data_IF_840262339724
#
_entry.id   IF_840262339724
#
_cell.length_a   1.000
_cell.length_b   1.000
_cell.length_c   1.000
_cell.angle_alpha   90.00
_cell.angle_beta   90.00
_cell.angle_gamma   90.00
#
_symmetry.space_group_name_H-M   'P 1'
#
loop_
_entity.id
_entity.type
_entity.pdbx_description
1 polymer ?
#
# COMPACT_ATOMS: atom_id res chain seq x y z
N UNK A 1 -4.12 -20.50 35.49
CA UNK A 1 -3.77 -19.97 34.07
C UNK A 1 -4.33 -18.96 33.57
N UNK A 2 -3.87 -18.11 33.18
CA UNK A 2 -4.10 -16.86 32.30
C UNK A 2 -4.80 -17.89 31.10
N UNK A 3 -5.89 -17.90 30.36
CA UNK A 3 -6.53 -18.18 29.22
C UNK A 3 -5.53 -17.41 28.49
N UNK A 4 -4.76 -18.50 27.35
CA UNK A 4 -4.45 -17.80 26.38
C UNK A 4 -4.86 -18.09 24.73
N UNK A 5 -4.71 -17.05 23.81
CA UNK A 5 -5.06 -17.13 22.56
C UNK A 5 -4.72 -16.83 21.35
N UNK A 6 -4.35 -17.40 20.56
CA UNK A 6 -3.74 -17.37 19.09
C UNK A 6 -4.75 -17.21 18.07
N UNK A 7 -4.15 -16.51 17.13
CA UNK A 7 -5.17 -16.03 15.78
C UNK A 7 -4.49 -17.51 14.81
N UNK A 8 -5.32 -18.48 14.36
CA UNK A 8 -4.92 -19.27 13.28
C UNK A 8 -4.93 -18.75 11.96
N UNK A 9 -3.82 -18.54 11.65
CA UNK A 9 -4.15 -18.56 10.12
C UNK A 9 -3.03 -19.58 8.67
N UNK A 10 -3.08 -18.96 7.63
CA UNK A 10 -2.12 -20.45 6.82
C UNK A 10 -1.25 -19.66 6.81
N UNK A 11 0.08 -21.05 7.09
CA UNK A 11 1.06 -20.55 6.49
C UNK A 11 1.67 -20.74 5.42
N UNK A 12 2.09 -19.59 4.74
CA UNK A 12 2.73 -18.86 3.10
C UNK A 12 3.33 -19.19 3.62
N UNK A 13 4.92 -19.68 4.13
CA UNK A 13 6.14 -19.94 4.07
C UNK A 13 6.77 -21.22 3.82
N UNK A 14 5.18 -22.24 3.84
CA UNK A 14 5.70 -23.87 3.30
C UNK A 14 5.70 -23.46 2.04
N UNK A 15 6.52 -24.08 1.30
CA UNK A 15 7.22 -24.23 -0.11
C UNK A 15 6.44 -25.64 -0.99
N UNK A 16 5.80 -25.24 -1.89
CA UNK A 16 5.01 -26.37 -2.77
C UNK A 16 3.73 -26.30 -2.37
N UNK A 17 2.97 -25.48 -1.34
CA UNK A 17 1.90 -25.47 -1.10
C UNK A 17 0.62 -25.36 -2.28
N UNK A 18 -0.51 -25.81 -2.13
CA UNK A 18 -1.88 -25.72 -2.52
C UNK A 18 -2.03 -23.94 -2.58
N UNK A 19 -2.74 -23.63 -3.33
CA UNK A 19 -3.77 -22.66 -3.33
C UNK A 19 -4.83 -23.06 -3.79
N UNK A 20 -5.91 -22.65 -2.53
CA UNK A 20 -7.54 -22.77 -2.61
C UNK A 20 -8.20 -21.49 -3.07
N UNK A 21 -9.32 -21.43 -3.96
CA UNK A 21 -9.89 -20.13 -4.13
C UNK A 21 -11.54 -20.63 -3.73
N UNK A 22 -12.27 -19.44 -3.84
CA UNK A 22 -13.22 -19.22 -3.15
C UNK A 22 -14.14 -20.55 -3.42
N UNK A 23 -15.11 -20.89 -2.14
CA UNK A 23 -15.99 -21.31 -2.52
C UNK A 23 -17.24 -21.52 -3.63
N UNK A 24 -17.54 -22.78 -4.63
CA UNK A 24 -18.56 -22.74 -5.31
C UNK A 24 -19.27 -23.80 -5.30
N UNK A 25 -20.56 -23.43 -5.88
CA UNK A 25 -21.59 -24.20 -6.38
C UNK A 25 -20.79 -25.36 -7.15
N UNK A 26 -22.09 -26.87 -7.09
CA UNK A 26 -21.39 -27.60 -7.85
C UNK A 26 -21.46 -27.06 -9.51
N UNK A 27 -21.62 -26.68 -9.95
CA UNK A 27 -21.85 -25.94 -11.18
C UNK A 27 -20.53 -25.05 -11.69
N UNK A 28 -19.95 -24.47 -10.50
CA UNK A 28 -18.60 -23.82 -10.38
C UNK A 28 -18.66 -22.21 -10.40
N UNK A 29 -20.14 -22.25 -10.00
CA UNK A 29 -20.60 -20.55 -9.42
C UNK A 29 -20.36 -20.05 -8.80
N UNK A 30 -19.19 -18.69 -8.30
CA UNK A 30 -19.11 -18.50 -6.69
C UNK A 30 -19.97 -18.57 -5.71
N UNK A 31 -20.29 -18.56 -4.65
CA UNK A 31 -20.93 -18.14 -3.60
C UNK A 31 -21.30 -16.55 -3.52
N UNK A 32 -22.59 -15.61 -3.44
CA UNK A 32 -22.82 -14.86 -3.37
C UNK A 32 -22.10 -13.54 -2.94
N UNK A 33 -22.00 -14.14 -1.43
CA UNK A 33 -21.29 -13.36 -0.60
C UNK A 33 -19.92 -14.26 -0.12
N UNK A 34 -18.97 -14.21 -0.19
CA UNK A 34 -17.55 -14.86 0.03
C UNK A 34 -16.92 -15.17 1.80
N UNK A 35 -17.96 -13.54 2.07
CA UNK A 35 -17.35 -13.66 3.32
C UNK A 35 -18.08 -14.26 4.49
N UNK A 36 -19.37 -14.66 4.50
CA UNK A 36 -20.41 -15.69 5.26
C UNK A 36 -19.57 -16.08 6.13
N UNK A 37 -18.76 -17.46 5.65
CA UNK A 37 -17.72 -17.99 6.48
C UNK A 37 -17.02 -17.91 7.36
N UNK A 38 -16.89 -16.51 7.48
CA UNK A 38 -16.16 -15.80 8.48
C UNK A 38 -16.54 -14.49 9.27
N UNK A 39 -18.01 -14.36 9.21
CA UNK A 39 -18.83 -13.16 9.57
C UNK A 39 -19.25 -13.45 11.12
N UNK A 40 -18.58 -14.54 11.99
CA UNK A 40 -18.67 -15.08 13.37
C UNK A 40 -19.87 -15.14 13.74
N UNK A 41 -20.74 -16.04 12.86
CA UNK A 41 -22.02 -16.03 13.29
C UNK A 41 -22.44 -17.67 12.62
N UNK A 42 -23.45 -18.30 13.01
CA UNK A 42 -23.90 -19.52 12.02
C UNK A 42 -24.35 -19.23 10.92
N UNK A 43 -24.27 -20.17 10.07
CA UNK A 43 -24.52 -20.03 8.54
C UNK A 43 -25.21 -21.63 8.54
N UNK A 44 -26.53 -20.91 7.20
CA UNK A 44 -27.23 -22.16 6.49
C UNK A 44 -26.53 -22.39 5.52
N UNK A 45 -26.31 -23.15 4.76
CA UNK A 45 -26.03 -23.74 3.38
C UNK A 45 -26.89 -25.08 3.19
N UNK A 46 -27.17 -24.00 1.87
CA UNK A 46 -28.59 -24.70 1.70
C UNK A 46 -28.23 -25.70 0.25
N UNK A 47 -27.37 -25.54 -0.37
CA UNK A 47 -26.54 -26.82 -1.55
C UNK A 47 -25.17 -27.32 -0.71
N UNK A 48 -24.72 -28.38 -1.34
CA UNK A 48 -22.80 -28.84 -1.17
C UNK A 48 -22.63 -27.81 -1.95
N UNK A 49 -20.83 -27.68 -1.28
CA UNK A 49 -20.38 -26.66 -1.67
C UNK A 49 -18.63 -27.45 -2.49
N UNK A 50 -18.47 -26.57 -3.94
CA UNK A 50 -17.16 -27.22 -4.07
C UNK A 50 -15.66 -26.18 -3.56
N UNK A 51 -14.42 -26.58 -3.37
CA UNK A 51 -13.60 -25.68 -3.23
C UNK A 51 -12.30 -26.23 -4.37
N UNK A 52 -12.39 -24.68 -5.34
CA UNK A 52 -11.44 -25.46 -6.74
C UNK A 52 -10.22 -25.21 -6.16
N UNK A 53 -9.26 -25.53 -6.50
CA UNK A 53 -7.89 -25.25 -6.65
C UNK A 53 -6.85 -24.07 -8.06
N UNK A 54 -6.92 -23.09 -7.18
CA UNK A 54 -6.09 -22.30 -8.17
C UNK A 54 -4.65 -22.59 -8.12
N UNK A 55 -3.87 -22.99 -7.65
CA UNK A 55 -2.72 -23.37 -7.60
C UNK A 55 -2.34 -24.47 -7.16
N UNK A 56 -1.97 -25.68 -8.04
CA UNK A 56 -2.10 -26.94 -7.56
C UNK A 56 -0.80 -27.27 -6.62
N UNK A 57 -0.73 -27.99 -5.80
CA UNK A 57 0.44 -27.84 -4.92
C UNK A 57 0.56 -29.30 -3.94
N UNK A 58 0.95 -29.09 -2.84
CA UNK A 58 0.89 -30.38 -1.68
C UNK A 58 -0.53 -29.75 -0.65
N UNK A 59 -1.78 -31.12 -0.68
CA UNK A 59 -2.92 -31.26 -0.19
C UNK A 59 -2.39 -30.61 1.27
N UNK A 60 -2.50 -29.52 2.15
CA UNK A 60 -2.54 -29.45 3.82
C UNK A 60 -3.79 -29.76 4.09
N UNK A 61 -3.85 -30.09 5.82
CA UNK A 61 -5.09 -30.78 6.21
C UNK A 61 -5.83 -28.87 7.33
N UNK A 62 -5.02 -28.12 7.11
CA UNK A 62 -5.65 -26.35 7.27
C UNK A 62 -5.25 -25.51 6.21
N UNK A 63 -6.09 -24.75 5.93
CA UNK A 63 -5.96 -23.73 4.58
C UNK A 63 -7.08 -22.75 4.79
N UNK A 64 -6.47 -21.83 4.28
CA UNK A 64 -7.09 -19.82 4.16
C UNK A 64 -8.05 -20.32 3.05
N UNK A 65 -9.24 -20.26 2.01
CA UNK A 65 -9.49 -20.14 0.69
C UNK A 65 -10.11 -19.19 0.32
N UNK A 66 -9.96 -18.37 -0.54
CA UNK A 66 -9.96 -17.20 -1.91
C UNK A 66 -10.63 -15.81 -0.90
N UNK A 67 -10.95 -14.95 -1.60
CA UNK A 67 -11.37 -13.66 -1.03
C UNK A 67 -11.60 -13.71 0.31
N UNK A 68 -12.51 -14.63 0.79
CA UNK A 68 -13.77 -14.87 1.74
C UNK A 68 -12.80 -15.11 3.12
N UNK A 69 -11.32 -15.52 2.98
CA UNK A 69 -10.35 -16.22 3.55
C UNK A 69 -11.33 -17.45 4.75
N UNK A 70 -11.81 -18.20 3.55
CA UNK A 70 -12.27 -19.27 4.04
C UNK A 70 -11.91 -20.40 5.15
N UNK A 71 -11.98 -20.79 6.04
CA UNK A 71 -10.81 -22.21 6.90
C UNK A 71 -11.61 -23.19 6.22
N UNK A 72 -10.40 -24.14 5.30
CA UNK A 72 -10.95 -25.23 5.20
C UNK A 72 -10.31 -26.26 5.73
N UNK A 73 -10.31 -27.43 6.28
CA UNK A 73 -9.88 -28.08 7.03
C UNK A 73 -9.92 -29.93 6.76
N UNK A 74 -9.40 -30.51 6.77
CA UNK A 74 -9.03 -31.84 6.93
C UNK A 74 -10.31 -32.39 7.83
N UNK A 75 -10.36 -33.45 7.32
CA UNK A 75 -11.70 -34.49 8.35
C UNK A 75 -10.82 -34.41 10.04
N UNK A 76 -9.56 -34.93 9.73
CA UNK A 76 -9.05 -34.98 11.52
C UNK A 76 -8.75 -33.65 11.86
N UNK A 77 -8.93 -32.41 11.61
CA UNK A 77 -8.66 -31.09 11.77
C UNK A 77 -10.30 -31.00 12.25
N UNK A 78 -11.30 -31.17 11.27
CA UNK A 78 -12.62 -31.10 11.65
C UNK A 78 -12.98 -31.82 12.98
N UNK A 79 -12.83 -32.92 13.80
CA UNK A 79 -13.00 -33.84 14.75
C UNK A 79 -12.78 -33.31 15.86
N UNK A 80 -11.34 -32.53 15.58
CA UNK A 80 -10.45 -32.14 16.90
C UNK A 80 -11.54 -30.66 17.22
N UNK A 81 -11.98 -29.94 16.23
CA UNK A 81 -12.83 -28.68 16.81
C UNK A 81 -14.35 -29.26 17.18
N UNK A 82 -14.81 -29.99 16.52
CA UNK A 82 -16.09 -30.53 17.00
C UNK A 82 -16.14 -31.33 18.16
N UNK A 83 -14.86 -31.67 18.57
CA UNK A 83 -14.83 -32.50 20.08
C UNK A 83 -14.46 -31.41 21.08
N UNK A 84 -13.58 -30.43 20.90
CA UNK A 84 -13.00 -29.19 21.82
C UNK A 84 -13.90 -28.29 22.02
N UNK A 85 -14.53 -27.85 21.33
CA UNK A 85 -15.59 -26.89 21.21
C UNK A 85 -16.66 -26.71 19.92
N UNK A 86 -17.52 -27.79 20.49
CA UNK A 86 -18.65 -28.19 19.86
C UNK A 86 -19.83 -27.09 19.85
N UNK A 87 -19.76 -26.00 20.35
CA UNK A 87 -20.75 -24.95 20.90
C UNK A 87 -20.41 -23.43 20.20
N UNK A 88 -19.59 -23.75 19.22
CA UNK A 88 -18.76 -22.83 18.76
C UNK A 88 -18.10 -22.72 17.54
N UNK A 89 -18.60 -24.14 16.61
CA UNK A 89 -18.20 -24.26 15.15
C UNK A 89 -19.09 -24.84 15.15
N UNK A 90 -19.55 -25.04 13.21
CA UNK A 90 -20.26 -25.11 12.45
C UNK A 90 -19.09 -25.84 11.22
N UNK A 91 -19.54 -27.48 11.25
CA UNK A 91 -18.41 -27.91 10.06
C UNK A 91 -19.19 -28.54 8.52
N UNK A 92 -18.83 -27.79 7.40
CA UNK A 92 -20.10 -28.22 6.73
C UNK A 92 -18.73 -28.76 5.41
N UNK A 93 -19.26 -30.18 5.42
CA UNK A 93 -18.57 -30.78 4.18
C UNK A 93 -18.27 -29.95 2.54
N UNK A 94 -17.47 -30.57 2.48
CA UNK A 94 -17.13 -29.62 0.92
C UNK A 94 -16.12 -31.24 0.20
N UNK A 95 -16.07 -30.32 -1.46
CA UNK A 95 -15.68 -31.71 -2.18
C UNK A 95 -14.27 -30.41 -2.50
N UNK A 96 -13.16 -31.23 -2.56
CA UNK A 96 -11.65 -30.63 -2.97
C UNK A 96 -11.49 -30.97 -4.20
N UNK A 97 -10.77 -30.86 -4.75
CA UNK A 97 -10.71 -31.41 -6.61
C UNK A 97 -9.61 -32.40 -6.67
N UNK A 98 -9.97 -33.75 -6.67
CA UNK A 98 -8.73 -34.34 -6.44
C UNK A 98 -7.87 -35.17 -5.39
N UNK A 99 -8.88 -34.55 -4.26
CA UNK A 99 -8.84 -35.21 -2.93
C UNK A 99 -10.23 -36.22 -2.83
N UNK A 100 -9.20 -37.80 -2.44
CA UNK A 100 -10.21 -38.41 -1.73
C UNK A 100 -10.90 -38.87 -0.53
N UNK A 101 -10.12 -38.21 0.68
CA UNK A 101 -10.94 -37.56 1.97
C UNK A 101 -11.68 -36.81 2.18
N UNK A 102 -12.36 -36.73 2.75
CA UNK A 102 -13.19 -35.38 3.13
C UNK A 102 -12.47 -34.50 3.54
N UNK A 103 -12.88 -33.01 3.16
CA UNK A 103 -12.76 -31.53 3.64
C UNK A 103 -14.14 -31.41 3.88
N UNK A 104 -13.90 -29.79 5.23
CA UNK A 104 -14.73 -29.48 5.66
C UNK A 104 -14.89 -27.68 5.55
N UNK A 105 -15.85 -27.01 5.54
CA UNK A 105 -15.45 -25.83 6.04
C UNK A 105 -15.39 -25.81 7.29
N UNK A 106 -14.93 -24.91 8.13
CA UNK A 106 -15.03 -24.34 9.11
C UNK A 106 -15.33 -23.28 9.29
N UNK A 107 -16.97 -22.73 9.94
CA UNK A 107 -17.82 -21.53 10.81
C UNK A 107 -17.26 -21.60 11.92
N UNK A 108 -16.55 -20.35 12.81
CA UNK A 108 -16.41 -19.81 13.86
C UNK A 108 -18.01 -19.25 14.21
N UNK A 109 -18.76 -19.53 14.85
CA UNK A 109 -20.11 -18.52 14.77
C UNK A 109 -20.45 -17.70 16.15
N UNK A 110 -19.18 -17.36 16.77
CA UNK A 110 -19.00 -15.93 17.88
C UNK A 110 -18.36 -15.10 17.34
N UNK A 111 -18.94 -14.22 17.22
CA UNK A 111 -18.03 -12.44 16.83
C UNK A 111 -18.08 -11.87 18.04
N UNK A 112 -16.95 -11.66 18.62
CA UNK A 112 -16.45 -11.23 20.10
C UNK A 112 -15.83 -9.92 20.12
N UNK A 113 -16.38 -8.70 20.92
CA UNK A 113 -15.86 -7.57 20.62
C UNK A 113 -14.59 -7.90 21.97
N UNK A 114 -13.42 -8.29 21.69
CA UNK A 114 -12.55 -8.30 22.32
C UNK A 114 -11.46 -7.84 22.35
N UNK A 115 -11.11 -7.26 21.22
CA UNK A 115 -9.81 -6.47 20.77
C UNK A 115 -9.41 -5.78 22.11
N UNK A 116 -8.35 -5.39 21.90
CA UNK A 116 -8.06 -4.06 23.05
C UNK A 116 -7.13 -3.55 22.19
N UNK A 117 -7.78 -1.98 21.85
CA UNK A 117 -6.73 -0.98 21.33
C UNK A 117 -6.10 -0.87 21.97
N UNK A 118 -5.60 -0.55 23.05
CA UNK A 118 -4.54 0.13 24.28
C UNK A 118 -3.40 -1.16 24.27
N UNK A 119 -3.46 -2.38 23.67
CA UNK A 119 -2.79 -3.46 23.92
C UNK A 119 -2.07 -3.80 22.32
N UNK A 120 -2.92 -3.59 21.24
CA UNK A 120 -2.22 -3.76 19.84
C UNK A 120 -1.45 -2.85 19.50
N UNK A 121 -0.65 -2.77 18.63
CA UNK A 121 0.10 -2.25 18.33
C UNK A 121 -0.27 -0.93 17.65
N UNK A 122 -1.14 -1.19 16.87
CA UNK A 122 -1.58 0.12 16.04
C UNK A 122 -3.59 -0.27 15.59
N UNK A 123 -4.63 0.68 15.99
CA UNK A 123 -5.80 0.63 15.54
C UNK A 123 -5.97 1.51 14.64
N UNK A 124 -6.40 1.43 13.37
CA UNK A 124 -7.16 2.60 13.16
C UNK A 124 -8.71 2.15 12.74
N UNK A 125 -9.57 3.60 12.88
CA UNK A 125 -11.06 3.48 12.42
C UNK A 125 -11.32 4.11 11.26
N UNK A 126 -12.70 3.64 10.90
CA UNK A 126 -13.01 4.72 9.58
C UNK A 126 -13.23 6.17 10.20
N UNK A 127 -12.85 7.50 9.66
CA UNK A 127 -13.55 8.18 10.18
C UNK A 127 -14.18 9.22 9.15
N UNK A 128 -15.10 10.08 9.34
CA UNK A 128 -16.41 10.90 8.27
C UNK A 128 -15.59 11.33 7.16
N UNK A 129 -14.27 11.25 7.28
CA UNK A 129 -13.23 12.33 6.33
C UNK A 129 -13.03 11.39 5.61
N UNK A 130 -13.21 9.95 5.69
CA UNK A 130 -12.62 8.88 4.72
C UNK A 130 -13.47 8.52 3.80
N UNK A 131 -15.07 9.21 3.37
CA UNK A 131 -15.76 8.54 2.22
C UNK A 131 -16.78 7.73 2.50
N UNK A 132 -17.12 7.32 4.18
CA UNK A 132 -17.45 5.68 4.08
C UNK A 132 -18.30 5.80 5.31
N UNK A 133 -19.44 6.33 5.42
CA UNK A 133 -20.49 6.95 6.79
C UNK A 133 -20.82 5.36 6.92
N UNK A 134 -21.07 4.51 6.56
CA UNK A 134 -21.26 3.33 6.91
C UNK A 134 -20.53 2.53 7.94
N UNK A 135 -19.12 3.11 7.63
CA UNK A 135 -17.79 2.26 8.13
C UNK A 135 -17.62 2.70 9.19
N UNK A 136 -18.41 4.10 9.79
CA UNK A 136 -17.60 5.31 10.50
C UNK A 136 -17.44 4.22 11.89
N UNK A 137 -16.53 4.50 12.67
CA UNK A 137 -16.59 3.74 14.21
C UNK A 137 -16.21 2.18 13.66
N UNK A 138 -16.18 2.17 12.79
CA UNK A 138 -15.15 0.46 12.58
C UNK A 138 -14.06 0.02 12.38
N UNK A 139 -13.03 -0.99 12.75
CA UNK A 139 -11.62 -0.99 11.98
C UNK A 139 -11.87 -0.75 11.24
N UNK A 140 -10.52 -0.08 10.61
CA UNK A 140 -9.95 -0.07 9.15
C UNK A 140 -8.50 -0.61 8.95
N UNK A 141 -7.85 -0.44 10.13
CA UNK A 141 -7.10 -1.36 10.17
C UNK A 141 -6.58 -1.98 11.51
N UNK A 142 -5.97 -3.50 11.69
CA UNK A 142 -5.62 -3.69 13.28
C UNK A 142 -3.96 -4.37 12.91
N UNK A 143 -3.18 -3.62 13.54
CA UNK A 143 -1.53 -4.38 13.59
C UNK A 143 -1.31 -4.72 14.54
N UNK A 144 -0.49 -5.96 14.78
CA UNK A 144 -0.30 -6.18 16.18
C UNK A 144 -1.01 -6.55 16.92
N UNK A 145 -2.04 -7.37 16.80
CA UNK A 145 -3.26 -7.27 17.79
C UNK A 145 -3.34 -8.32 18.42
N UNK A 146 -3.58 -7.64 19.76
CA UNK A 146 -3.85 -8.27 20.82
C UNK A 146 -5.60 -8.06 21.63
N UNK A 147 -5.77 -9.26 22.03
CA UNK A 147 -7.25 -9.13 22.96
C UNK A 147 -6.80 -9.15 24.56
N UNK A 148 -8.36 -8.74 24.65
CA UNK A 148 -8.53 -9.00 26.25
C UNK A 148 -9.25 -10.33 26.85
N UNK A 149 -8.52 -11.23 26.86
CA UNK A 149 -9.04 -12.41 27.24
C UNK A 149 -10.30 -12.31 28.59
N UNK A 150 -10.54 -11.22 29.11
CA UNK A 150 -11.46 -11.32 29.86
C UNK A 150 -12.92 -10.77 29.50
N UNK A 151 -13.22 -10.47 27.96
CA UNK A 151 -14.04 -10.44 27.22
C UNK A 151 -14.72 -11.62 26.38
N UNK A 152 -13.69 -12.40 26.73
CA UNK A 152 -13.90 -13.72 25.43
C UNK A 152 -14.90 -15.18 25.97
N UNK A 153 -14.86 -14.35 27.03
CA UNK A 153 -15.77 -15.42 28.26
C UNK A 153 -15.77 -16.80 28.14
N UNK A 154 -16.51 -18.07 27.60
CA UNK A 154 -16.50 -19.66 27.24
C UNK A 154 -16.11 -20.01 26.60
N UNK A 155 -15.87 -18.67 25.18
CA UNK A 155 -15.31 -19.62 23.69
C UNK A 155 -13.92 -19.77 23.71
N UNK A 156 -13.74 -21.02 22.57
CA UNK A 156 -12.35 -21.29 22.38
C UNK A 156 -12.45 -21.03 21.35
N UNK A 157 -13.25 -20.89 20.35
CA UNK A 157 -13.60 -20.56 18.79
C UNK A 157 -14.01 -19.43 18.77
N UNK A 158 -13.59 -18.42 18.37
CA UNK A 158 -14.42 -17.24 18.05
C UNK A 158 -14.16 -16.04 16.66
N UNK A 159 -14.80 -15.15 15.79
CA UNK A 159 -14.12 -14.08 15.05
C UNK A 159 -13.97 -13.06 15.95
N UNK A 160 -13.30 -12.08 15.98
CA UNK A 160 -12.96 -10.48 16.50
C UNK A 160 -13.93 -9.66 15.60
N UNK A 161 -15.08 -8.85 16.85
CA UNK A 161 -15.38 -7.97 16.27
C UNK A 161 -15.06 -6.94 15.40
N UNK A 162 -15.41 -6.70 14.11
CA UNK A 162 -14.79 -5.51 13.51
C UNK A 162 -13.32 -5.60 12.63
N UNK A 163 -12.86 -7.06 12.58
CA UNK A 163 -11.81 -7.21 11.92
C UNK A 163 -12.62 -9.40 12.39
N UNK A 164 -12.86 -9.93 11.38
CA UNK A 164 -13.53 -10.77 11.37
C UNK A 164 -12.79 -11.87 10.64
N UNK A 165 -11.62 -11.45 9.36
CA UNK A 165 -10.69 -11.95 9.17
C UNK A 165 -9.97 -13.03 10.07
N UNK A 166 -9.70 -12.55 11.52
CA UNK A 166 -9.06 -13.24 12.29
C UNK A 166 -10.00 -14.76 13.37
N UNK A 167 -9.41 -15.53 12.81
CA UNK A 167 -9.73 -17.01 13.67
C UNK A 167 -8.80 -16.84 14.93
N UNK A 168 -9.81 -16.77 16.13
CA UNK A 168 -9.11 -16.94 17.22
C UNK A 168 -9.49 -18.22 17.87
N UNK A 169 -8.30 -19.08 18.23
CA UNK A 169 -8.18 -20.26 19.00
C UNK A 169 -7.91 -20.13 20.73
N UNK A 170 -8.32 -21.17 21.58
CA UNK A 170 -7.51 -21.20 22.50
C UNK A 170 -6.66 -22.49 22.39
N UNK A 171 -5.48 -22.16 23.60
CA UNK A 171 -4.39 -22.88 23.52
C UNK A 171 -4.38 -24.60 24.02
N UNK A 172 -5.70 -24.97 24.31
CA UNK A 172 -5.94 -26.24 24.32
C UNK A 172 -6.17 -26.55 22.74
N UNK A 173 -7.31 -26.17 21.93
CA UNK A 173 -7.13 -26.17 20.60
C UNK A 173 -6.08 -26.22 19.73
N UNK A 174 -4.77 -25.29 19.39
CA UNK A 174 -3.52 -24.97 19.29
C UNK A 174 -2.67 -26.57 19.98
N UNK A 175 -2.76 -26.60 21.08
CA UNK A 175 -1.54 -27.79 21.79
C UNK A 175 -2.48 -28.85 20.71
N UNK A 176 -3.68 -29.34 20.83
CA UNK A 176 -4.07 -30.45 19.88
C UNK A 176 -4.34 -30.55 18.85
N UNK A 177 -4.15 -29.21 18.30
CA UNK A 177 -3.81 -29.41 16.39
C UNK A 177 -1.84 -29.88 15.76
N UNK A 178 -1.56 -29.12 16.97
CA UNK A 178 -0.18 -29.54 17.24
C UNK A 178 0.51 -30.53 17.33
N UNK A 179 -0.54 -31.66 18.18
CA UNK A 179 0.13 -32.89 18.82
C UNK A 179 -0.37 -33.59 17.28
N UNK A 180 -1.51 -33.53 16.70
CA UNK A 180 -1.85 -34.23 15.58
C UNK A 180 -0.84 -34.15 14.39
N UNK A 181 0.17 -33.06 14.55
CA UNK A 181 0.95 -33.27 13.10
C UNK A 181 0.35 -32.10 12.39
N UNK A 182 -0.73 -31.42 12.68
CA UNK A 182 -1.49 -30.73 11.48
C UNK A 182 -0.93 -29.69 10.63
N UNK A 183 -0.84 -29.95 9.35
CA UNK A 183 0.04 -28.84 8.33
C UNK A 183 -0.84 -28.10 7.81
N UNK A 184 0.04 -26.22 7.35
CA UNK A 184 -0.65 -25.70 7.30
C UNK A 184 -1.13 -24.63 8.34
N UNK A 185 -1.17 -24.51 9.50
CA UNK A 185 -1.57 -24.18 10.11
C UNK A 185 0.04 -23.03 10.86
N UNK A 186 -0.44 -21.71 10.60
CA UNK A 186 0.35 -20.78 11.82
C UNK A 186 -0.44 -20.06 12.76
N UNK A 187 0.28 -19.97 13.96
CA UNK A 187 -0.83 -19.83 15.10
C UNK A 187 0.47 -17.99 15.32
N UNK A 188 0.14 -17.48 15.83
CA UNK A 188 0.35 -16.11 16.52
C UNK A 188 -0.46 -15.75 17.75
N UNK A 189 0.48 -16.04 18.61
CA UNK A 189 -0.27 -15.35 19.65
C UNK A 189 -1.05 -13.95 20.08
N UNK A 190 -1.92 -13.77 20.40
CA UNK A 190 -2.99 -12.12 20.87
C UNK A 190 -2.94 -11.95 21.91
N UNK A 191 -2.30 -12.76 22.96
CA UNK A 191 -2.61 -12.51 24.50
C UNK A 191 -1.18 -12.17 25.03
N UNK A 192 -1.12 -11.56 25.94
CA UNK A 192 -0.02 -10.80 26.76
C UNK A 192 0.16 -9.83 26.02
N UNK A 193 1.37 -8.55 26.68
CA UNK A 193 1.82 -7.48 26.68
C UNK A 193 1.52 -7.45 24.90
N UNK A 194 1.58 -6.19 24.94
CA UNK A 194 1.98 -5.42 23.72
C UNK A 194 3.55 -5.86 23.14
N UNK A 195 3.49 -5.80 21.74
CA UNK A 195 5.28 -5.85 20.97
C UNK A 195 5.89 -4.69 21.34
N UNK A 196 5.12 -3.59 20.98
CA UNK A 196 5.84 -2.37 21.49
C UNK A 196 5.59 -1.42 22.94
N UNK A 197 6.43 -0.72 23.30
CA UNK A 197 6.17 -0.15 24.40
C UNK A 197 5.43 1.24 24.52
N UNK A 198 4.89 1.68 25.59
CA UNK A 198 4.18 3.04 25.59
C UNK A 198 4.99 4.29 25.06
N UNK A 199 6.19 4.33 25.31
CA UNK A 199 6.78 5.63 24.29
C UNK A 199 6.79 5.15 22.65
N UNK A 200 6.87 3.99 22.69
CA UNK A 200 7.29 3.46 21.13
C UNK A 200 5.45 4.04 20.45
N UNK A 201 4.64 3.66 21.17
CA UNK A 201 2.98 4.00 20.80
C UNK A 201 2.74 5.62 20.52
N UNK A 202 2.74 6.05 21.81
CA UNK A 202 2.96 7.77 21.43
C UNK A 202 3.59 8.37 20.41
N UNK A 203 4.73 7.51 20.14
CA UNK A 203 6.00 8.12 19.14
C UNK A 203 5.29 7.89 17.57
N UNK A 204 4.38 6.47 17.40
CA UNK A 204 3.73 5.85 16.35
C UNK A 204 2.25 6.81 16.11
N UNK A 205 1.70 6.79 17.00
CA UNK A 205 0.26 7.89 17.07
C UNK A 205 0.76 9.57 17.01
N UNK A 206 2.07 9.82 17.44
CA UNK A 206 2.22 11.92 17.11
C UNK A 206 2.86 11.11 15.13
N UNK A 207 3.32 10.41 14.80
CA UNK A 207 4.01 10.41 13.32
C UNK A 207 2.83 10.29 13.01
N UNK A 208 1.70 9.53 12.86
CA UNK A 208 0.32 9.24 12.28
C UNK A 208 -0.49 10.87 12.00
N UNK A 209 -0.59 11.43 13.28
CA UNK A 209 -0.75 12.98 13.19
C UNK A 209 -0.25 13.85 12.26
N UNK A 210 1.20 13.50 11.97
CA UNK A 210 1.84 14.68 11.50
C UNK A 210 1.73 13.94 10.09
N UNK A 211 0.87 12.88 9.78
CA UNK A 211 0.90 12.17 8.28
C UNK A 211 -0.21 12.60 7.58
N UNK A 212 -1.34 12.31 8.63
CA UNK A 212 -2.72 12.81 8.29
C UNK A 212 -2.87 14.84 8.14
N UNK A 213 -1.71 15.82 8.93
CA UNK A 213 -2.05 17.22 8.64
C UNK A 213 -1.20 17.17 7.52
N UNK A 214 0.29 16.43 7.40
CA UNK A 214 0.90 16.79 5.95
C UNK A 214 0.25 16.47 4.63
N UNK A 215 -0.73 15.17 4.76
CA UNK A 215 -1.79 15.50 3.44
C UNK A 215 -2.87 16.04 3.29
N UNK A 216 -3.37 16.61 4.81
CA UNK A 216 -4.79 17.29 4.80
C UNK A 216 -4.01 19.31 4.10
N UNK A 217 -2.88 19.41 4.64
CA UNK A 217 -2.35 20.79 4.12
C UNK A 217 -2.02 20.33 2.78
N UNK A 218 -1.66 19.11 1.93
CA UNK A 218 -1.10 19.55 0.88
C UNK A 218 -2.12 19.34 -0.07
N UNK A 219 -2.70 18.47 -0.09
CA UNK A 219 -3.92 18.21 -1.03
C UNK A 219 -4.76 18.61 -1.38
N UNK A 220 -5.25 20.26 -0.73
CA UNK A 220 -6.12 21.14 -1.34
C UNK A 220 -4.85 22.13 -2.32
N UNK A 221 -3.93 22.53 -2.30
CA UNK A 221 -3.01 22.79 -2.83
C UNK A 221 -2.85 21.98 -4.51
N UNK A 222 -2.79 20.44 -4.32
CA UNK A 222 -3.10 20.05 -5.98
C UNK A 222 -3.81 19.73 -6.70
N UNK A 223 -5.33 20.49 -5.45
CA UNK A 223 -6.29 20.43 -6.51
C UNK A 223 -6.31 21.78 -7.00
N UNK A 224 -5.41 22.81 -6.86
CA UNK A 224 -5.59 24.05 -7.43
C UNK A 224 -4.70 23.94 -8.82
N UNK A 225 -3.82 22.53 -8.92
CA UNK A 225 -3.62 22.82 -9.93
C UNK A 225 -3.86 21.91 -11.03
N UNK A 226 -5.20 21.18 -10.84
CA UNK A 226 -6.34 20.64 -11.96
C UNK A 226 -6.69 19.69 -10.92
N UNK A 227 -7.56 18.88 -12.02
CA UNK A 227 -8.06 17.56 -11.47
C UNK A 227 -7.65 16.69 -10.53
N UNK A 228 -7.32 16.48 -9.75
CA UNK A 228 -6.68 15.06 -8.60
C UNK A 228 -7.07 14.19 -9.49
N UNK A 229 -6.36 13.22 -10.08
CA UNK A 229 -7.24 11.67 -10.12
C UNK A 229 -6.97 10.79 -9.04
N UNK A 230 -7.83 10.13 -8.23
CA UNK A 230 -8.44 9.47 -7.11
C UNK A 230 -8.49 8.28 -7.81
N UNK A 231 -8.75 7.62 -8.79
CA UNK A 231 -8.84 6.18 -9.64
C UNK A 231 -7.50 5.56 -9.78
N UNK A 232 -6.27 6.20 -9.87
CA UNK A 232 -4.73 5.83 -10.20
C UNK A 232 -4.62 5.99 -8.54
N UNK A 233 -4.00 4.86 -8.62
CA UNK A 233 -3.07 3.65 -7.63
C UNK A 233 -1.65 3.54 -7.68
N UNK A 234 -1.31 4.23 -7.59
CA UNK A 234 0.44 4.07 -7.84
C UNK A 234 0.61 3.58 -6.35
N UNK A 235 1.51 2.35 -6.06
CA UNK A 235 2.08 2.03 -5.27
C UNK A 235 2.52 2.48 -4.18
N UNK A 236 2.41 2.98 -2.85
CA UNK A 236 3.56 3.56 -2.38
C UNK A 236 4.41 2.80 -1.73
N UNK A 237 6.01 3.05 -2.07
CA UNK A 237 7.14 2.23 -1.91
C UNK A 237 7.42 2.65 -0.24
N UNK A 238 7.35 1.80 0.67
CA UNK A 238 7.35 1.84 1.79
C UNK A 238 9.25 2.16 2.16
N UNK A 239 9.92 2.98 2.52
CA UNK A 239 11.14 3.03 3.06
C UNK A 239 11.97 4.13 1.93
N UNK A 240 13.00 3.89 1.21
CA UNK A 240 14.16 4.87 1.01
C UNK A 240 14.57 5.86 1.39
N UNK A 241 15.52 7.19 0.87
CA UNK A 241 15.81 8.08 1.44
C UNK A 241 14.68 9.37 2.00
N UNK A 242 13.29 9.15 1.65
CA UNK A 242 12.62 10.30 1.71
C UNK A 242 11.86 10.65 3.18
N UNK A 243 11.73 11.69 3.83
CA UNK A 243 11.76 12.05 4.82
C UNK A 243 11.03 11.19 5.92
N UNK A 244 9.49 10.84 5.51
CA UNK A 244 8.60 9.90 5.85
C UNK A 244 8.58 8.22 5.68
N UNK A 245 10.37 8.17 5.37
CA UNK A 245 10.07 7.14 4.42
C UNK A 245 9.47 6.35 3.71
N UNK A 246 8.03 6.97 2.86
CA UNK A 246 7.16 6.78 2.33
C UNK A 246 7.70 7.11 0.90
N UNK A 247 7.10 6.90 -0.45
CA UNK A 247 7.27 7.48 -2.08
C UNK A 247 5.57 7.59 -2.33
N UNK A 248 5.53 8.71 -2.68
CA UNK A 248 4.22 8.57 -3.05
C UNK A 248 3.90 9.69 -4.54
N UNK A 249 3.45 9.50 -5.32
CA UNK A 249 3.23 10.41 -6.58
C UNK A 249 1.56 10.57 -6.51
N UNK A 250 1.35 11.92 -7.51
CA UNK A 250 0.35 11.96 -7.33
C UNK A 250 0.11 12.70 -9.04
N UNK A 251 -1.10 12.17 -9.69
CA UNK A 251 -1.63 12.61 -11.22
C UNK A 251 -2.12 13.49 -11.04
N UNK A 252 -2.52 14.63 -11.68
CA UNK A 252 -2.99 15.99 -12.00
C UNK A 252 -3.34 16.00 -13.42
N UNK A 253 -4.45 15.94 -14.18
CA UNK A 253 -5.43 16.41 -15.23
C UNK A 253 -5.66 17.37 -15.31
N UNK A 254 -4.98 17.99 -16.15
CA UNK A 254 -5.14 19.61 -16.37
C UNK A 254 -5.37 20.11 -17.87
N UNK A 255 -5.86 20.82 -18.15
CA UNK A 255 -6.90 21.25 -19.56
C UNK A 255 -5.65 21.04 -20.84
N UNK A 256 -6.47 21.09 -21.71
CA UNK A 256 -5.48 20.62 -23.28
C UNK A 256 -5.09 19.37 -23.12
N UNK A 257 -5.42 18.16 -22.09
CA UNK A 257 -5.11 16.79 -21.90
C UNK A 257 -3.87 16.50 -21.60
N UNK A 258 -3.41 17.88 -20.65
CA UNK A 258 -2.25 17.26 -20.14
C UNK A 258 -2.06 16.33 -19.03
N UNK A 259 -1.05 16.15 -18.38
CA UNK A 259 -1.34 15.41 -17.42
C UNK A 259 0.52 16.01 -16.51
N UNK A 260 0.12 16.06 -15.43
CA UNK A 260 0.85 16.73 -14.33
C UNK A 260 1.12 15.61 -13.32
N UNK A 261 2.61 15.24 -13.29
CA UNK A 261 2.82 14.01 -12.10
C UNK A 261 3.56 14.67 -11.31
N UNK A 262 3.60 15.01 -9.42
CA UNK A 262 4.14 15.19 -8.65
C UNK A 262 4.70 14.49 -7.85
N UNK A 263 5.46 14.40 -7.23
CA UNK A 263 5.86 13.95 -5.82
C UNK A 263 4.89 14.35 -4.54
N UNK A 264 4.60 13.95 -4.01
CA UNK A 264 3.63 13.80 -2.76
C UNK A 264 4.32 13.40 -0.95
N UNK A 265 5.92 13.82 -1.15
CA UNK A 265 6.48 13.30 0.20
C UNK A 265 7.32 13.78 0.50
N UNK A 266 8.26 14.30 -0.21
CA UNK A 266 9.63 14.99 -0.38
C UNK A 266 9.65 16.09 0.91
N UNK A 267 8.35 16.98 0.66
CA UNK A 267 8.05 17.75 1.73
C UNK A 267 7.50 17.04 3.26
N UNK A 268 7.34 16.04 3.19
CA UNK A 268 6.59 15.11 4.66
C UNK A 268 8.17 15.10 5.60
N UNK A 269 7.26 15.17 6.82
CA UNK A 269 8.23 15.51 7.81
C UNK A 269 8.98 14.22 8.24
N UNK A 270 10.26 14.29 8.87
CA UNK A 270 11.13 13.42 9.24
C UNK A 270 10.67 12.56 9.97
N UNK A 271 10.99 11.27 9.86
CA UNK A 271 10.14 10.22 10.53
C UNK A 271 10.96 9.81 11.91
N UNK A 272 12.20 10.48 11.42
CA UNK A 272 13.36 10.16 12.96
C UNK A 272 13.52 11.88 13.92
N UNK A 273 12.16 12.61 13.30
CA UNK A 273 12.30 13.75 14.02
C UNK A 273 10.66 13.85 14.14
N UNK A 274 10.29 13.19 15.07
CA UNK A 274 8.91 13.41 15.95
C UNK A 274 8.25 14.64 16.25
N UNK A 275 8.38 15.61 14.63
CA UNK A 275 7.53 17.02 15.33
C UNK A 275 7.36 17.89 13.73
N UNK A 276 6.30 18.58 13.29
CA UNK A 276 6.21 19.47 12.25
C UNK A 276 7.46 19.68 11.33
N UNK A 277 7.39 19.18 10.23
CA UNK A 277 8.38 19.89 9.58
C UNK A 277 7.75 19.85 8.14
N UNK A 278 8.39 20.66 7.13
CA UNK A 278 8.26 20.76 5.25
C UNK A 278 9.63 19.37 5.05
N UNK A 279 10.32 19.05 5.59
CA UNK A 279 11.01 17.77 5.38
C UNK A 279 12.10 18.32 3.87
N UNK A 280 12.17 17.77 3.17
CA UNK A 280 13.25 18.47 2.09
C UNK A 280 12.52 20.13 1.76
N UNK A 281 11.55 20.46 2.09
CA UNK A 281 11.16 21.71 1.79
C UNK A 281 10.68 21.58 0.04
N UNK A 282 10.62 20.41 -0.61
CA UNK A 282 10.46 20.05 -1.76
C UNK A 282 9.44 19.48 -2.41
N UNK A 283 8.64 19.65 -3.31
CA UNK A 283 8.24 19.08 -4.01
C UNK A 283 8.63 18.89 -6.23
N UNK A 284 8.56 17.83 -6.41
CA UNK A 284 8.45 17.73 -8.07
C UNK A 284 7.56 18.10 -8.67
N UNK A 285 7.45 18.66 -10.26
CA UNK A 285 6.39 18.49 -10.92
C UNK A 285 6.96 18.19 -12.11
N UNK A 286 6.68 17.01 -12.93
CA UNK A 286 6.54 17.08 -14.45
C UNK A 286 5.27 16.94 -15.04
N UNK A 287 5.37 17.72 -16.23
CA UNK A 287 4.14 17.84 -16.87
C UNK A 287 4.65 17.63 -18.69
N UNK A 288 3.64 16.51 -18.99
CA UNK A 288 3.35 16.41 -20.46
C UNK A 288 2.08 15.97 -21.03
N UNK A 289 2.22 16.24 -21.83
CA UNK A 289 0.75 15.82 -22.99
C UNK A 289 0.78 14.64 -24.01
N UNK A 290 1.72 13.63 -23.72
CA UNK A 290 1.79 12.29 -24.21
C UNK A 290 0.78 11.29 -23.42
N UNK A 291 0.33 10.80 -24.32
CA UNK A 291 -0.46 9.93 -23.87
C UNK A 291 -0.07 9.13 -22.77
N UNK A 292 -0.28 8.45 -21.47
CA UNK A 292 0.50 7.48 -20.51
C UNK A 292 -0.04 6.04 -20.74
N UNK A 293 -0.72 5.83 -21.39
CA UNK A 293 -1.58 4.74 -21.08
C UNK A 293 -1.88 3.77 -19.88
N UNK A 294 -1.01 3.24 -19.03
CA UNK A 294 -0.64 2.83 -17.37
C UNK A 294 0.69 3.75 -16.67
N UNK A 295 0.15 4.87 -16.50
CA UNK A 295 0.78 5.69 -15.73
C UNK A 295 2.36 5.17 -14.83
N UNK A 296 2.04 4.05 -14.05
CA UNK A 296 2.72 3.28 -13.08
C UNK A 296 3.85 3.10 -13.83
N UNK A 297 4.00 2.52 -15.45
CA UNK A 297 4.52 2.11 -16.20
C UNK A 297 5.14 3.16 -17.17
N UNK A 298 4.73 4.37 -16.63
CA UNK A 298 4.89 5.09 -17.59
C UNK A 298 6.51 6.07 -17.50
N UNK A 299 7.28 6.50 -19.13
CA UNK A 299 8.46 7.19 -18.54
C UNK A 299 8.60 8.72 -17.43
N UNK A 300 7.60 9.26 -17.91
CA UNK A 300 7.74 10.69 -17.31
C UNK A 300 7.58 10.06 -15.38
N UNK A 301 7.02 9.09 -14.97
CA UNK A 301 6.77 8.82 -13.58
C UNK A 301 8.52 8.29 -13.23
N UNK A 302 8.92 7.28 -14.20
CA UNK A 302 10.12 6.88 -13.83
C UNK A 302 11.17 7.40 -13.84
N UNK A 303 11.18 8.60 -14.58
CA UNK A 303 11.92 9.45 -14.64
C UNK A 303 12.14 10.71 -13.14
N UNK A 304 10.83 10.98 -12.97
CA UNK A 304 10.13 11.89 -11.50
C UNK A 304 10.92 11.15 -10.32
N UNK A 305 10.70 9.41 -10.25
CA UNK A 305 11.24 8.94 -9.05
C UNK A 305 12.96 8.99 -8.92
N UNK A 306 12.98 8.68 -10.04
CA UNK A 306 15.00 8.77 -10.68
C UNK A 306 15.23 10.06 -10.18
N UNK A 307 14.45 11.32 -10.55
CA UNK A 307 15.35 12.38 -9.42
C UNK A 307 14.44 12.39 -8.30
N UNK A 308 13.69 12.20 -7.90
CA UNK A 308 12.90 11.92 -6.16
C UNK A 308 14.52 11.32 -5.69
N UNK A 309 14.83 10.29 -6.22
CA UNK A 309 16.07 9.61 -5.14
C UNK A 309 17.35 9.99 -5.54
N UNK A 310 17.55 10.77 -6.78
CA UNK A 310 18.86 11.45 -6.36
C UNK A 310 18.65 12.96 -5.54
N UNK A 311 17.90 13.30 -5.81
CA UNK A 311 17.55 14.72 -4.83
C UNK A 311 16.98 14.36 -3.32
N UNK A 312 16.59 13.07 -3.00
CA UNK A 312 16.47 12.30 -1.85
C UNK A 312 18.32 11.68 -1.20
N UNK A 313 18.86 11.20 -2.06
CA UNK A 313 20.39 10.62 -1.80
C UNK A 313 21.28 11.72 -1.21
N UNK A 314 21.46 13.03 -2.28
CA UNK A 314 22.47 13.90 -2.19
C UNK A 314 21.97 15.14 -1.78
N UNK A 315 22.32 15.41 -0.53
CA UNK A 315 22.19 17.05 -0.01
C UNK A 315 22.82 18.09 -0.59
N UNK A 316 24.28 17.85 -1.82
CA UNK A 316 24.16 19.11 -2.87
C UNK A 316 23.62 19.37 -3.48
N UNK A 317 22.82 17.61 -4.14
CA UNK A 317 21.92 18.04 -5.44
C UNK A 317 20.51 19.08 -4.36
N UNK A 318 19.96 18.73 -3.69
CA UNK A 318 19.00 19.68 -3.37
C UNK A 318 18.86 21.03 -2.07
N UNK A 319 20.27 21.38 -2.08
CA UNK A 319 20.67 22.33 -1.41
C UNK A 319 20.67 23.48 -2.86
N UNK A 320 21.29 23.22 -4.38
CA UNK A 320 21.27 23.50 -5.42
C UNK A 320 19.81 23.31 -6.00
N UNK A 321 18.80 22.71 -5.90
CA UNK A 321 17.78 22.70 -6.19
C UNK A 321 16.86 23.63 -5.61
N UNK A 322 17.31 24.04 -4.21
CA UNK A 322 16.63 24.85 -3.57
C UNK A 322 16.77 26.57 -3.74
N UNK A 323 17.92 26.76 -4.14
CA UNK A 323 18.82 28.04 -4.18
C UNK A 323 18.27 28.48 -5.80
N UNK A 324 18.11 27.45 -6.75
CA UNK A 324 17.64 27.68 -8.19
C UNK A 324 17.54 26.51 -9.00
N UNK A 325 18.11 27.04 -9.82
CA UNK A 325 18.17 25.75 -11.53
C UNK A 325 19.31 25.36 -11.28
N UNK A 326 19.05 23.91 -11.68
CA UNK A 326 20.23 22.86 -11.69
C UNK A 326 19.97 21.96 -12.90
N UNK A 327 20.94 21.41 -13.61
CA UNK A 327 20.43 20.41 -14.85
C UNK A 327 21.71 18.86 -14.28
N UNK A 328 20.92 18.58 -14.20
CA UNK A 328 21.59 16.87 -14.44
C UNK A 328 21.32 15.57 -14.56
N UNK A 329 22.00 14.80 -14.73
CA UNK A 329 21.72 13.34 -16.00
C UNK A 329 21.59 12.09 -15.02
N UNK A 330 20.15 11.60 -15.33
CA UNK A 330 19.73 9.97 -14.67
C UNK A 330 20.04 9.06 -15.25
N UNK A 331 19.69 7.73 -14.46
CA UNK A 331 19.75 6.59 -15.39
C UNK A 331 18.97 6.48 -16.72
N UNK A 332 19.03 6.06 -17.97
CA UNK A 332 18.12 6.02 -18.79
C UNK A 332 17.92 4.73 -19.29
N UNK A 333 17.75 3.69 -18.53
CA UNK A 333 17.04 2.63 -18.40
C UNK A 333 15.63 2.29 -18.38
N UNK A 334 15.14 2.06 -19.99
CA UNK A 334 13.54 2.25 -19.25
C UNK A 334 12.72 3.25 -20.22
N UNK A 335 13.57 4.52 -20.49
CA UNK A 335 13.60 5.29 -21.27
C UNK A 335 13.21 5.24 -22.51
N UNK A 336 12.01 6.19 -22.95
CA UNK A 336 12.21 5.96 -24.30
C UNK A 336 13.63 6.60 -25.19
N UNK A 337 13.53 5.84 -26.48
CA UNK A 337 14.97 5.66 -27.59
C UNK A 337 15.48 7.05 -27.39
N UNK A 338 14.52 7.91 -28.19
CA UNK A 338 14.86 9.48 -28.77
C UNK A 338 15.03 10.31 -27.68
N UNK A 339 15.45 10.29 -25.83
CA UNK A 339 15.72 10.69 -24.67
C UNK A 339 17.22 10.47 -24.69
N UNK A 340 17.51 9.14 -24.86
CA UNK A 340 18.52 8.84 -24.37
C UNK A 340 19.97 9.34 -24.60
N UNK A 341 21.28 9.81 -23.92
CA UNK A 341 22.33 9.82 -24.92
C UNK A 341 23.01 8.36 -24.86
N UNK A 342 24.08 8.86 -26.09
CA UNK A 342 25.05 7.85 -26.34
C UNK A 342 25.74 6.61 -24.99
N UNK A 343 25.56 7.04 -23.96
CA UNK A 343 25.97 6.36 -22.84
C UNK A 343 24.77 5.76 -22.16
N UNK A 344 23.63 6.15 -22.85
CA UNK A 344 22.19 5.71 -21.98
C UNK A 344 21.88 6.27 -21.29
N UNK A 345 21.97 7.73 -20.65
CA UNK A 345 21.66 8.46 -19.84
C UNK A 345 20.67 9.54 -20.58
N UNK A 346 19.98 10.31 -19.79
CA UNK A 346 18.86 11.35 -19.90
C UNK A 346 18.82 12.26 -19.07
N UNK A 347 19.38 13.51 -20.21
CA UNK A 347 19.04 14.83 -19.44
C UNK A 347 18.15 15.57 -18.69
N UNK A 348 18.58 16.10 -17.67
CA UNK A 348 17.23 16.77 -17.08
C UNK A 348 17.16 18.27 -16.79
N UNK A 349 16.85 19.50 -16.71
CA UNK A 349 16.30 20.51 -16.19
C UNK A 349 15.43 20.56 -14.99
N UNK A 350 15.69 21.03 -13.76
CA UNK A 350 15.44 21.08 -12.42
C UNK A 350 14.97 22.95 -12.17
N UNK A 351 13.70 23.25 -11.90
CA UNK A 351 13.45 24.34 -11.68
C UNK A 351 13.15 25.87 -12.40
N UNK A 352 12.94 25.33 -13.84
CA UNK A 352 12.62 25.61 -14.79
C UNK A 352 11.30 26.46 -14.35
N UNK A 353 11.21 27.77 -14.65
CA UNK A 353 9.97 28.83 -14.51
C UNK A 353 8.89 27.96 -15.12
N UNK A 354 7.68 28.74 -15.09
CA UNK A 354 6.50 27.81 -15.54
C UNK A 354 5.26 28.83 -15.85
N UNK A 355 4.58 29.21 -16.60
CA UNK A 355 3.20 30.45 -16.36
C UNK A 355 2.43 29.56 -15.96
N UNK A 356 2.17 28.71 -15.70
CA UNK A 356 1.27 27.83 -15.22
C UNK A 356 1.12 27.16 -14.09
N UNK A 357 2.31 27.09 -12.97
CA UNK A 357 2.67 26.33 -11.94
C UNK A 357 3.35 27.36 -11.47
N UNK A 358 2.70 27.20 -9.79
CA UNK A 358 3.35 28.26 -8.98
C UNK A 358 4.63 27.71 -8.52
N UNK A 359 6.05 28.33 -8.16
CA UNK A 359 6.89 28.12 -7.90
C UNK A 359 7.25 27.87 -6.21
N UNK A 360 6.36 28.00 -5.12
CA UNK A 360 6.07 27.98 -4.10
C UNK A 360 4.58 27.76 -3.64
N UNK A 361 4.76 26.88 -2.28
CA UNK A 361 3.16 27.04 -1.52
C UNK A 361 3.50 26.85 -0.20
N UNK A 362 2.48 26.96 0.44
CA UNK A 362 2.32 27.45 1.88
C UNK A 362 2.13 26.14 2.59
N UNK A 363 2.57 25.18 3.51
CA UNK A 363 2.38 24.22 4.36
C UNK A 363 2.15 24.87 5.93
N UNK A 364 1.14 24.35 7.28
CA UNK A 364 1.79 24.93 8.40
C UNK A 364 2.93 24.69 8.94
N UNK A 365 3.86 23.75 8.72
CA UNK A 365 5.16 23.81 9.15
C UNK A 365 6.15 24.66 8.59
N UNK A 366 6.14 25.43 7.05
CA UNK A 366 6.86 25.98 6.13
C UNK A 366 6.47 26.01 5.08
N UNK A 367 7.10 26.80 4.31
CA UNK A 367 7.13 26.94 2.57
C UNK A 367 7.80 25.60 2.11
N UNK A 368 7.01 25.64 0.96
CA UNK A 368 7.54 24.31 -0.23
C UNK A 368 7.80 24.94 -1.44
N UNK A 369 8.83 24.81 -2.21
CA UNK A 369 9.11 24.90 -3.43
C UNK A 369 8.33 23.71 -4.14
N UNK A 370 7.63 23.92 -5.54
CA UNK A 370 7.50 23.45 -6.31
C UNK A 370 8.44 23.49 -7.32
N UNK A 371 9.22 22.21 -7.89
CA UNK A 371 10.73 22.33 -8.69
C UNK A 371 10.24 21.12 -10.10
N UNK A 372 9.89 22.38 -10.89
CA UNK A 372 9.68 21.73 -12.31
C UNK A 372 10.78 20.39 -13.06
N UNK A 373 10.32 19.52 -13.25
CA UNK A 373 11.50 18.42 -14.03
C UNK A 373 11.08 18.66 -15.66
N UNK A 374 11.99 18.76 -16.37
CA UNK A 374 12.20 19.10 -17.30
C UNK A 374 13.24 18.58 -18.13
N UNK A 375 12.45 17.27 -19.64
CA UNK A 375 13.47 16.21 -20.04
C UNK A 375 14.12 17.34 -20.84
N UNK A 376 15.84 17.11 -21.60
CA UNK A 376 16.15 17.57 -22.89
C UNK A 376 16.52 16.29 -23.50
N UNK A 377 16.32 16.34 -24.80
CA UNK A 377 16.84 15.98 -25.71
C UNK A 377 18.52 15.67 -25.95
N UNK A 378 19.40 14.86 -26.42
CA UNK A 378 20.41 14.32 -26.15
C UNK A 378 21.39 15.56 -26.50
N UNK A 379 20.99 16.18 -27.89
CA UNK A 379 21.14 17.61 -28.38
C UNK A 379 21.68 18.78 -27.85
N UNK A 380 20.38 19.27 -27.03
CA UNK A 380 20.13 19.53 -25.69
C UNK A 380 20.89 19.84 -24.74
N UNK A 381 21.03 18.53 -24.11
CA UNK A 381 22.29 18.33 -23.25
C UNK A 381 23.48 18.48 -24.12
N UNK A 382 23.98 18.00 -24.82
CA UNK A 382 24.97 18.23 -25.05
C UNK A 382 25.68 20.05 -25.30
N UNK A 383 24.38 20.39 -25.98
CA UNK A 383 24.96 21.96 -26.15
C UNK A 383 25.06 22.94 -24.89
N UNK A 384 24.18 22.45 -23.65
CA UNK A 384 24.08 22.81 -22.31
C UNK A 384 25.27 22.22 -21.75
N UNK A 385 26.22 21.20 -21.99
CA UNK A 385 27.34 20.96 -21.21
C UNK A 385 28.51 21.67 -22.34
N UNK A 386 28.77 21.71 -23.51
CA UNK A 386 29.27 22.68 -24.16
C UNK A 386 29.06 24.28 -24.19
N UNK A 387 28.49 25.06 -23.79
CA UNK A 387 28.32 26.21 -23.59
C UNK A 387 27.60 26.56 -22.08
N UNK A 388 27.65 25.34 -21.22
CA UNK A 388 27.74 26.10 -19.82
C UNK A 388 26.55 26.50 -18.96
N UNK A 389 26.34 27.74 -18.59
CA UNK A 389 25.34 28.93 -17.73
C UNK A 389 24.93 29.40 -19.67
N UNK A 390 25.86 29.85 -20.18
CA UNK A 390 24.99 30.23 -21.46
C UNK A 390 24.08 29.82 -22.19
N UNK A 391 24.28 28.28 -22.45
CA UNK A 391 23.69 27.56 -22.90
C UNK A 391 22.57 27.25 -22.43
N UNK A 392 22.54 26.72 -21.27
CA UNK A 392 21.05 26.83 -20.40
C UNK A 392 20.43 27.94 -20.12
N UNK A 393 20.51 29.26 -20.29
CA UNK A 393 19.98 30.23 -20.02
C UNK A 393 19.25 30.65 -21.68
N UNK A 394 20.13 30.62 -22.57
CA UNK A 394 19.52 30.26 -23.66
C UNK A 394 18.30 29.02 -24.38
N UNK A 395 18.43 27.89 -23.91
CA UNK A 395 17.45 26.67 -23.94
C UNK A 395 16.01 27.36 -23.00
N UNK A 396 16.72 28.13 -21.76
CA UNK A 396 15.45 28.60 -21.51
C UNK A 396 14.36 29.26 -21.58
N UNK A 397 15.42 30.33 -22.55
CA UNK A 397 14.62 31.22 -23.51
C UNK A 397 13.81 30.46 -24.80
N UNK A 398 14.87 29.69 -25.43
CA UNK A 398 13.95 28.76 -26.48
C UNK A 398 12.83 28.11 -26.04
N UNK A 399 12.56 27.60 -24.93
CA UNK A 399 11.74 26.65 -24.73
C UNK A 399 10.28 27.19 -24.45
N UNK A 400 10.61 28.97 -24.12
CA UNK A 400 9.83 29.79 -23.89
C UNK A 400 8.85 30.07 -25.33
N UNK A 401 9.69 30.90 -26.10
CA UNK A 401 9.98 31.26 -27.54
C UNK A 401 8.54 29.73 -28.25
N UNK A 402 9.36 28.30 -27.81
CA UNK A 402 8.41 27.44 -28.90
C UNK A 402 7.15 26.77 -27.98
N UNK A 403 7.04 27.76 -26.76
CA UNK A 403 5.28 27.57 -26.02
C UNK A 403 5.65 26.07 -25.20
N UNK A 404 7.53 26.07 -25.35
CA UNK A 404 7.27 24.59 -24.72
C UNK A 404 7.59 24.21 -23.20
N UNK A 405 7.67 25.45 -22.74
CA UNK A 405 8.31 25.63 -21.20
C UNK A 405 8.46 24.81 -20.06
N UNK A 406 8.03 24.08 -19.57
CA UNK A 406 8.56 23.09 -18.49
C UNK A 406 7.81 21.99 -18.67
N UNK A 407 7.14 22.01 -20.05
CA UNK A 407 6.15 20.82 -20.72
C UNK A 407 7.82 19.80 -21.60
N UNK A 408 7.28 18.54 -20.79
CA UNK A 408 8.03 17.61 -21.50
C UNK A 408 7.63 16.22 -22.39
N UNK A 409 8.41 15.47 -23.56
CA UNK A 409 7.78 15.06 -24.57
C UNK A 409 9.09 14.33 -24.86
N UNK A 410 8.69 13.15 -24.92
CA UNK A 410 9.79 12.20 -25.63
C UNK A 410 10.01 12.29 -27.23
N UNK A 411 8.71 12.47 -27.91
CA UNK A 411 9.36 13.07 -29.34
C UNK A 411 8.60 14.44 -30.27
N UNK A 412 9.90 14.81 -29.58
CA UNK A 412 9.66 16.47 -30.48
C UNK A 412 10.83 16.78 -31.20
N UNK A 413 10.85 18.09 -31.74
CA UNK A 413 12.18 18.55 -32.48
C UNK A 413 13.10 19.11 -30.83
N UNK A 414 14.75 19.16 -31.48
CA UNK A 414 15.33 20.11 -30.13
C UNK A 414 15.18 21.42 -30.63
N UNK A 415 15.42 22.28 -29.27
CA UNK A 415 15.12 23.67 -29.98
C UNK A 415 16.57 24.70 -30.30
N UNK A 416 17.46 23.34 -30.05
CA UNK A 416 18.42 23.75 -30.44
C UNK A 416 19.53 23.66 -31.85
#
# INVERSE_FOLDING_TARGET
>A
MAKRFFDLADDMELQGRWLLGDPTSLQGQEVDDPWQFTDGCPVQVEAPLKIPINHPGRPLDFSLAGVGVTPIVHKGVAHIFAELAPDDVQLFPVDVAGQAEPYFILVATRLIRCIDDNASTEVRYWQPEDGRPEKVGEYRGVSGMRIDPAKVGGAKVFRTWGWSIALIVSEDIKEALERAGVTGCYFKEVTGPSAISQEERERNRKLLALRDETDAAREPFWRTLGKLDEEVIIPIVAGGGWPARRQVWRVIHRPEGRTLLVTDGLSDFFVDQVAPSVGFGLELALETNEPLGNVEKSWPLLLLERVGDEVAEHESVREKVKAGFLSMEVSGQGMPEPLLTKEGRVGVLLGMASSTLPCRFSMPAGEVRLVTVKVLMPVELAYLLENGKHGRDELLRRFVEEGQEHLSRAWRQPVV
#
